data_IF_789605051450
#
_entry.id   IF_789605051450
#
_cell.length_a   1.000
_cell.length_b   1.000
_cell.length_c   1.000
_cell.angle_alpha   90.00
_cell.angle_beta   90.00
_cell.angle_gamma   90.00
#
_symmetry.space_group_name_H-M   'P 1'
#
loop_
_entity.id
_entity.type
_entity.pdbx_description
1 polymer ?
#
# COMPACT_ATOMS: atom_id res chain seq x y z
N UNK A 1 8.84 -23.51 -65.28
CA UNK A 1 7.56 -23.38 -63.80
C UNK A 1 8.10 -25.18 -63.05
N UNK A 2 7.66 -24.98 -61.78
CA UNK A 2 8.52 -26.15 -60.77
C UNK A 2 7.38 -26.55 -59.52
N UNK A 3 6.33 -27.38 -59.86
CA UNK A 3 6.01 -28.61 -58.74
C UNK A 3 7.15 -29.44 -58.32
N UNK A 4 7.23 -30.56 -57.20
CA UNK A 4 6.05 -30.79 -56.29
C UNK A 4 6.81 -29.78 -54.92
N UNK A 5 6.10 -30.09 -53.70
CA UNK A 5 5.46 -31.19 -53.10
C UNK A 5 4.97 -30.55 -51.84
N UNK A 6 4.42 -31.36 -51.20
CA UNK A 6 3.50 -31.70 -49.97
C UNK A 6 4.51 -32.32 -48.69
N UNK A 7 5.06 -31.86 -47.88
CA UNK A 7 4.89 -32.82 -46.68
C UNK A 7 4.84 -32.41 -45.28
N UNK A 8 3.69 -33.69 -44.12
CA UNK A 8 3.34 -32.99 -42.78
C UNK A 8 4.54 -33.77 -42.26
N UNK A 9 5.25 -32.95 -41.57
CA UNK A 9 5.91 -33.81 -40.44
C UNK A 9 5.29 -33.02 -38.59
N UNK A 10 4.85 -33.60 -37.71
CA UNK A 10 4.98 -33.57 -36.19
C UNK A 10 6.63 -33.43 -35.94
N UNK A 11 7.08 -33.43 -34.96
CA UNK A 11 7.96 -34.42 -34.46
C UNK A 11 7.83 -33.43 -32.68
N UNK A 12 7.50 -34.01 -31.62
CA UNK A 12 7.43 -33.62 -30.38
C UNK A 12 9.35 -33.90 -29.86
N UNK A 13 9.14 -33.40 -28.62
CA UNK A 13 10.55 -33.50 -27.37
C UNK A 13 11.57 -32.93 -28.35
N UNK A 14 11.63 -32.03 -27.55
CA UNK A 14 13.23 -31.35 -26.77
C UNK A 14 13.11 -30.28 -25.79
N UNK A 15 13.65 -30.56 -24.60
CA UNK A 15 14.17 -29.71 -24.21
C UNK A 15 13.83 -28.12 -23.35
N UNK A 16 13.66 -28.21 -22.04
CA UNK A 16 14.22 -26.89 -20.99
C UNK A 16 12.71 -26.17 -21.08
N UNK A 17 12.78 -25.59 -19.78
CA UNK A 17 11.65 -24.32 -19.48
C UNK A 17 11.41 -23.00 -20.51
N UNK A 18 10.28 -22.59 -20.81
CA UNK A 18 10.53 -20.92 -20.41
C UNK A 18 8.41 -20.95 -20.88
N UNK A 19 7.86 -21.54 -19.68
CA UNK A 19 6.34 -20.97 -19.74
C UNK A 19 6.45 -20.03 -18.39
N UNK A 20 7.18 -19.09 -18.90
CA UNK A 20 7.08 -17.68 -17.91
C UNK A 20 6.06 -17.23 -18.65
N UNK A 21 4.77 -17.08 -17.34
CA UNK A 21 3.85 -16.19 -17.51
C UNK A 21 3.82 -14.84 -18.54
N UNK A 22 2.76 -14.59 -19.60
CA UNK A 22 3.19 -13.04 -19.56
C UNK A 22 2.47 -12.01 -18.71
N UNK A 23 3.91 -11.62 -17.39
CA UNK A 23 4.20 -10.51 -16.35
C UNK A 23 3.45 -9.52 -17.80
N UNK A 24 2.24 -9.16 -17.59
CA UNK A 24 1.63 -7.97 -17.12
C UNK A 24 2.02 -6.86 -16.55
N UNK A 25 3.20 -6.90 -16.23
CA UNK A 25 3.61 -5.91 -15.00
C UNK A 25 3.34 -3.92 -15.76
N UNK A 26 1.98 -3.54 -15.23
CA UNK A 26 1.75 -2.45 -15.40
C UNK A 26 3.30 -1.75 -14.72
N UNK A 27 4.19 -1.13 -15.91
CA UNK A 27 5.02 0.14 -15.42
C UNK A 27 4.95 0.92 -14.83
N UNK A 28 5.04 0.93 -13.36
CA UNK A 28 4.67 1.71 -12.25
C UNK A 28 5.70 2.97 -12.56
N UNK A 29 5.47 4.24 -12.82
CA UNK A 29 5.94 5.35 -12.81
C UNK A 29 5.88 6.08 -11.69
N UNK A 30 6.98 6.68 -11.47
CA UNK A 30 7.52 7.12 -10.56
C UNK A 30 6.67 8.68 -9.66
N UNK A 31 6.03 9.02 -10.61
CA UNK A 31 4.93 10.39 -10.59
C UNK A 31 3.71 10.10 -10.51
N UNK A 32 3.28 8.44 -10.74
CA UNK A 32 1.73 8.25 -10.19
C UNK A 32 1.41 8.64 -8.38
N UNK A 33 2.22 8.34 -7.67
CA UNK A 33 2.13 8.69 -6.39
C UNK A 33 2.18 10.23 -6.05
N UNK A 34 3.08 10.75 -6.59
CA UNK A 34 3.33 12.72 -6.48
C UNK A 34 2.32 12.96 -6.89
N UNK A 35 1.73 12.53 -8.56
CA UNK A 35 0.63 13.40 -9.13
C UNK A 35 -0.94 13.12 -7.84
N UNK A 36 -1.02 12.08 -7.10
CA UNK A 36 -2.28 11.78 -6.02
C UNK A 36 -2.94 13.04 -4.99
N UNK A 37 -3.75 13.65 -5.42
CA UNK A 37 -4.10 14.97 -4.73
C UNK A 37 -3.85 15.03 -3.24
N UNK A 38 -3.20 15.73 -2.16
CA UNK A 38 -3.34 15.73 -0.97
C UNK A 38 -5.12 15.70 -0.60
N UNK A 39 -5.66 14.67 0.43
CA UNK A 39 -6.68 14.88 1.05
C UNK A 39 -6.50 15.23 2.43
N UNK A 40 -7.48 16.04 2.78
CA UNK A 40 -7.53 16.90 4.58
C UNK A 40 -8.29 15.82 4.98
N UNK A 41 -8.43 16.03 6.74
CA UNK A 41 -9.78 15.68 7.47
C UNK A 41 -9.38 16.62 8.45
N UNK A 42 -10.39 17.12 9.20
CA UNK A 42 -10.62 17.33 10.42
C UNK A 42 -10.28 16.48 11.60
N UNK A 43 -9.34 16.73 12.53
CA UNK A 43 -9.19 15.47 13.45
C UNK A 43 -9.04 16.17 14.62
N UNK A 44 -9.19 16.63 15.74
CA UNK A 44 -8.57 16.42 17.29
C UNK A 44 -8.16 17.98 17.37
N UNK A 45 -9.08 18.63 16.55
CA UNK A 45 -8.42 20.43 16.19
C UNK A 45 -7.46 20.72 15.39
N UNK A 46 -6.83 20.03 14.76
CA UNK A 46 -5.96 19.81 13.27
C UNK A 46 -6.36 19.39 12.12
N UNK A 47 -5.90 20.30 10.45
CA UNK A 47 -6.50 19.18 9.22
C UNK A 47 -5.12 18.01 9.21
N UNK A 48 -5.45 16.73 9.43
CA UNK A 48 -4.57 16.06 8.63
C UNK A 48 -4.38 16.06 7.12
N UNK A 49 -3.29 16.02 6.85
CA UNK A 49 -2.92 15.81 4.97
C UNK A 49 -2.56 14.25 5.16
N UNK A 50 -3.14 13.85 4.32
CA UNK A 50 -2.96 12.37 3.95
C UNK A 50 -3.24 12.13 2.10
N UNK A 51 -2.42 10.53 1.48
CA UNK A 51 -3.07 10.64 0.36
C UNK A 51 -3.14 8.78 0.86
N UNK A 52 -3.97 8.44 -0.18
CA UNK A 52 -4.43 6.95 -0.58
C UNK A 52 -4.43 6.50 -1.92
N UNK A 53 -3.85 5.13 -2.15
CA UNK A 53 -3.34 4.25 -3.14
C UNK A 53 -3.83 2.82 -2.74
N UNK A 54 -4.26 2.34 -4.25
CA UNK A 54 -4.55 0.91 -4.27
C UNK A 54 -6.11 0.75 -3.70
N UNK A 55 -7.03 -0.87 -3.33
CA UNK A 55 -7.72 -0.71 -2.85
C UNK A 55 -7.96 -2.64 -2.40
N UNK A 56 -8.76 -2.69 -1.70
CA UNK A 56 -8.72 -4.23 -0.67
C UNK A 56 -8.57 -3.57 1.33
N UNK A 57 -8.07 -4.31 1.30
CA UNK A 57 -8.16 -4.21 3.21
C UNK A 57 -6.91 -2.85 3.34
N UNK A 58 -7.37 -1.83 4.64
CA UNK A 58 -7.16 -1.00 5.26
C UNK A 58 -5.43 -0.94 5.67
N UNK A 59 -4.49 -0.16 4.59
CA UNK A 59 -3.27 -0.24 5.43
C UNK A 59 -2.24 1.36 5.80
N UNK A 60 -2.74 1.48 6.97
CA UNK A 60 -2.15 2.99 7.54
C UNK A 60 -0.19 2.97 8.00
N UNK A 61 0.31 3.61 6.81
CA UNK A 61 1.91 3.86 7.42
C UNK A 61 2.15 5.07 8.00
N UNK A 62 2.58 5.20 8.91
CA UNK A 62 2.85 5.90 10.30
C UNK A 62 4.14 6.52 10.04
N UNK A 63 4.04 7.73 9.55
CA UNK A 63 5.71 8.31 9.71
C UNK A 63 6.59 8.50 10.70
N UNK A 64 7.97 8.28 11.30
CA UNK A 64 8.43 8.36 12.27
C UNK A 64 8.71 9.72 12.58
N UNK A 65 9.73 9.69 13.61
CA UNK A 65 10.16 11.58 14.15
C UNK A 65 10.29 12.24 12.84
N UNK A 66 9.60 13.35 12.82
CA UNK A 66 9.07 14.50 11.84
C UNK A 66 9.11 14.07 10.33
N UNK A 67 9.34 13.01 10.26
CA UNK A 67 8.78 12.48 8.58
C UNK A 67 7.85 12.75 7.98
N UNK A 68 7.70 13.54 6.83
CA UNK A 68 6.50 13.50 5.85
C UNK A 68 6.07 12.42 5.28
N UNK A 69 4.71 12.22 4.94
CA UNK A 69 4.21 11.32 4.15
C UNK A 69 5.21 10.86 2.62
N UNK A 70 5.79 12.08 2.01
CA UNK A 70 6.56 11.97 0.49
C UNK A 70 7.84 11.30 1.12
N UNK A 71 8.16 11.43 2.13
CA UNK A 71 9.09 10.52 2.24
C UNK A 71 8.93 9.03 2.32
N UNK A 72 7.98 8.47 2.31
CA UNK A 72 7.71 6.70 2.17
C UNK A 72 8.19 6.66 0.66
N UNK A 73 9.41 4.99 0.29
CA UNK A 73 9.61 4.76 -0.70
C UNK A 73 8.70 4.38 -1.25
N UNK A 74 8.67 5.15 -2.60
CA UNK A 74 7.22 4.83 -3.59
C UNK A 74 7.17 3.29 -3.78
N UNK A 75 7.96 2.75 -4.56
CA UNK A 75 8.17 1.33 -4.67
C UNK A 75 7.74 0.58 -4.05
N UNK A 76 8.01 0.47 -2.43
CA UNK A 76 7.21 -0.19 -1.19
C UNK A 76 5.99 0.70 -1.06
N UNK A 77 5.44 1.50 -1.31
CA UNK A 77 3.58 2.18 -1.06
C UNK A 77 2.97 1.65 -2.49
N UNK A 78 4.05 1.28 -3.38
CA UNK A 78 3.10 0.94 -4.46
C UNK A 78 3.13 -1.07 -4.61
N UNK A 79 3.99 -1.51 -3.82
CA UNK A 79 4.03 -3.31 -3.82
C UNK A 79 2.49 -2.96 -2.94
N UNK A 80 2.74 -2.05 -1.88
CA UNK A 80 1.45 -2.66 -0.92
C UNK A 80 0.08 -2.26 -1.40
N UNK A 81 0.26 -1.09 -2.06
CA UNK A 81 -0.90 -0.51 -2.71
C UNK A 81 -1.65 -1.65 -3.95
N UNK A 82 -0.85 -2.73 -4.63
CA UNK A 82 -1.58 -4.19 -5.00
C UNK A 82 -2.79 -4.81 -4.59
N UNK A 83 -2.55 -4.92 -3.37
CA UNK A 83 -3.07 -6.20 -2.29
C UNK A 83 -4.08 -5.36 -1.81
N UNK A 84 -3.46 -4.08 -1.29
CA UNK A 84 -4.13 -3.00 0.28
C UNK A 84 -4.92 -1.70 -0.44
N UNK A 85 -5.84 -0.98 0.62
CA UNK A 85 -6.54 0.43 0.23
C UNK A 85 -4.83 0.80 1.24
N UNK A 86 -4.00 1.36 0.70
CA UNK A 86 -2.60 1.71 1.72
C UNK A 86 -3.32 3.47 1.94
N UNK A 87 -3.00 4.14 2.73
CA UNK A 87 -2.93 5.50 3.04
C UNK A 87 -1.98 5.82 3.86
N UNK A 88 -1.52 6.75 3.47
CA UNK A 88 0.01 7.83 4.14
C UNK A 88 -0.55 9.00 4.34
N UNK A 89 -0.10 9.49 5.79
CA UNK A 89 -0.74 11.08 6.67
C UNK A 89 0.94 11.75 6.86
N UNK A 90 0.53 12.76 7.49
CA UNK A 90 1.61 13.49 7.65
C UNK A 90 1.08 13.63 9.12
N UNK A 91 1.74 13.74 10.01
CA UNK A 91 1.21 13.81 12.05
C UNK A 91 1.05 14.94 12.22
N UNK A 92 0.26 15.59 13.11
CA UNK A 92 0.05 17.18 13.46
C UNK A 92 1.15 17.84 13.19
N UNK A 93 1.47 19.31 12.64
CA UNK A 93 2.58 20.24 12.78
C UNK A 93 3.74 19.38 11.40
N UNK A 94 3.49 18.65 10.66
CA UNK A 94 4.65 18.02 9.46
C UNK A 94 3.78 18.06 8.33
N UNK A 95 4.61 18.90 7.39
CA UNK A 95 4.17 18.80 5.80
C UNK A 95 2.86 19.17 5.56
N UNK A 96 2.39 18.77 5.38
CA UNK A 96 0.61 19.17 5.25
C UNK A 96 -0.52 19.46 5.91
N UNK A 97 -0.70 18.34 7.40
CA UNK A 97 -0.69 18.67 8.64
C UNK A 97 -0.84 19.98 8.41
N UNK A 98 -1.87 20.51 9.46
CA UNK A 98 -1.61 21.87 10.89
C UNK A 98 -1.33 21.89 11.65
N UNK A 99 -0.97 22.49 12.56
CA UNK A 99 -0.79 22.94 13.98
C UNK A 99 -1.29 23.24 14.84
N UNK A 100 -1.86 22.91 15.76
CA UNK A 100 -3.03 23.19 16.96
C UNK A 100 -1.83 24.31 17.95
N UNK A 101 -0.51 24.08 18.61
CA UNK A 101 -0.24 24.91 19.15
C UNK A 101 0.02 24.30 20.34
N UNK A 102 -0.39 22.87 20.32
CA UNK A 102 -0.69 21.72 21.96
C UNK A 102 0.64 21.51 22.25
N UNK A 103 0.97 20.80 23.20
CA UNK A 103 2.25 20.56 23.69
C UNK A 103 2.43 18.66 22.97
N UNK A 104 2.65 18.61 22.55
CA UNK A 104 2.92 17.16 21.51
C UNK A 104 3.19 16.35 22.95
N UNK A 105 2.20 15.31 22.62
CA UNK A 105 2.55 13.50 23.75
C UNK A 105 2.48 12.15 22.48
N UNK A 106 2.57 11.44 23.33
CA UNK A 106 2.09 10.57 22.14
C UNK A 106 1.03 9.69 22.36
N UNK A 107 0.27 9.99 23.17
CA UNK A 107 -1.27 9.85 23.43
C UNK A 107 -1.82 10.78 22.52
N UNK A 108 -1.29 12.23 22.43
CA UNK A 108 -1.73 13.00 21.49
C UNK A 108 -2.25 12.63 20.00
N UNK A 109 -0.30 11.73 19.38
CA UNK A 109 -0.64 11.34 18.12
C UNK A 109 -1.37 10.05 17.51
N UNK A 110 -1.69 9.30 19.28
CA UNK A 110 -2.18 8.26 18.53
C UNK A 110 -3.81 8.32 18.99
N UNK A 111 -3.92 9.63 19.37
CA UNK A 111 -5.62 10.31 19.34
C UNK A 111 -6.13 10.71 17.79
N UNK A 112 -4.91 11.19 17.45
CA UNK A 112 -4.99 11.76 16.18
C UNK A 112 -5.33 10.75 14.91
N UNK A 113 -3.99 9.31 15.23
CA UNK A 113 -4.10 8.03 14.30
C UNK A 113 -5.29 7.78 14.45
N UNK A 114 -5.94 7.45 15.66
CA UNK A 114 -7.38 7.30 15.88
C UNK A 114 -8.65 7.82 15.24
N UNK A 115 -8.71 9.05 14.98
CA UNK A 115 -9.58 9.89 14.40
C UNK A 115 -9.44 9.82 13.00
N UNK A 116 -8.02 9.60 12.59
CA UNK A 116 -8.45 9.52 11.49
C UNK A 116 -8.53 8.12 10.73
N UNK A 117 -8.29 7.21 11.60
CA UNK A 117 -9.48 5.85 11.22
C UNK A 117 -10.86 5.78 11.30
N UNK A 118 -11.01 6.17 12.61
CA UNK A 118 -12.59 6.70 12.23
C UNK A 118 -13.23 7.81 11.54
N UNK A 119 -12.50 8.86 11.27
CA UNK A 119 -12.73 9.69 9.64
C UNK A 119 -13.17 8.94 8.58
N UNK A 120 -11.82 8.17 8.40
CA UNK A 120 -12.18 7.42 7.31
C UNK A 120 -12.77 6.29 7.25
N UNK A 121 -13.91 5.90 8.25
CA UNK A 121 -14.34 4.87 8.47
C UNK A 121 -13.84 3.20 8.84
N UNK A 122 -12.59 3.56 8.66
CA UNK A 122 -11.55 2.20 9.22
C UNK A 122 -11.61 1.68 10.30
N UNK A 123 -12.84 0.29 10.49
CA UNK A 123 -12.78 0.09 11.28
C UNK A 123 -10.80 -0.59 11.94
N UNK A 124 -10.80 -0.84 13.22
CA UNK A 124 -9.35 -1.86 13.57
C UNK A 124 -9.82 -3.26 13.36
N UNK A 125 -8.93 -3.97 12.13
CA UNK A 125 -8.76 -4.99 11.20
C UNK A 125 -8.57 -5.60 12.74
N UNK A 126 -9.10 -6.23 13.55
CA UNK A 126 -9.15 -7.60 14.56
C UNK A 126 -9.15 -8.76 13.64
N UNK A 127 -7.81 -8.63 13.08
CA UNK A 127 -7.17 -9.67 12.30
C UNK A 127 -6.55 -11.07 13.66
N UNK A 128 -8.14 -11.81 14.06
CA UNK A 128 -7.70 -13.23 14.74
C UNK A 128 -6.88 -13.85 14.09
N UNK A 129 -5.77 -14.29 14.03
CA UNK A 129 -4.81 -15.11 14.17
C UNK A 129 -5.03 -16.25 14.83
N UNK A 130 -5.65 -16.89 14.28
CA UNK A 130 -5.95 -18.31 15.49
C UNK A 130 -4.94 -19.09 15.84
N UNK A 131 -3.99 -17.92 16.47
CA UNK A 131 -3.15 -18.94 17.40
C UNK A 131 -3.66 -19.76 18.35
N UNK A 132 -4.16 -20.80 18.16
CA UNK A 132 -4.67 -21.79 19.04
C UNK A 132 -3.27 -22.47 19.82
N UNK A 133 -3.19 -22.12 21.49
CA UNK A 133 -2.34 -22.51 22.14
C UNK A 133 -3.32 -23.58 22.56
N UNK A 134 -2.93 -24.92 21.59
CA UNK A 134 -3.10 -25.93 21.91
C UNK A 134 -2.79 -27.51 21.41
N UNK A 135 -1.35 -26.78 21.40
CA UNK A 135 -0.34 -27.92 21.20
C UNK A 135 0.71 -28.17 22.07
N UNK A 136 0.42 -28.15 23.28
CA UNK A 136 1.42 -28.49 24.54
C UNK A 136 0.80 -29.80 25.08
N UNK A 137 0.93 -31.11 24.19
CA UNK A 137 0.97 -32.00 24.64
C UNK A 137 2.62 -32.44 25.34
N UNK A 138 2.31 -32.14 27.27
CA UNK A 138 3.57 -32.75 27.78
C UNK A 138 2.71 -32.67 29.16
#
# INVERSE_FOLDING_TARGET
>A
MVLPQILIFTVLFSGCADFYGEENSKEFTDSSLDSSPVKHVPVNGVELGYREFGSGEPLLLIMGFGGKMDTWNKTFVWELAQDYRVIIFDNRGVGYSSDSGENYSLELFASDTAGLLDALEISPAIRQSNCSITDLDL
#
